data_IF_267845982891
#
_entry.id   IF_267845982891
#
_cell.length_a   1.000
_cell.length_b   1.000
_cell.length_c   1.000
_cell.angle_alpha   90.00
_cell.angle_beta   90.00
_cell.angle_gamma   90.00
#
_symmetry.space_group_name_H-M   'P 1'
#
loop_
_entity.id
_entity.type
_entity.pdbx_description
1 polymer ?
#
# COMPACT_ATOMS: atom_id res chain seq x y z
N UNK A 1 6.23 29.56 -9.07
CA UNK A 1 4.82 29.68 -7.79
C UNK A 1 5.97 28.91 -6.59
N UNK A 2 6.79 27.73 -6.38
CA UNK A 2 7.74 27.70 -5.03
C UNK A 2 9.03 28.61 -5.24
N UNK A 3 9.55 29.47 -6.04
CA UNK A 3 10.95 30.22 -6.38
C UNK A 3 10.17 31.53 -5.32
N UNK A 4 8.49 31.84 -5.43
CA UNK A 4 8.03 33.02 -4.45
C UNK A 4 7.81 32.48 -3.64
N UNK A 5 7.92 32.02 -2.58
CA UNK A 5 7.79 31.61 -1.18
C UNK A 5 9.14 31.60 -0.89
N UNK A 6 9.25 32.00 0.57
CA UNK A 6 10.53 32.63 1.43
C UNK A 6 11.18 31.90 1.98
N UNK A 7 10.77 30.33 2.21
CA UNK A 7 11.96 29.50 2.51
C UNK A 7 12.42 28.55 1.80
N UNK A 8 12.30 28.70 0.17
CA UNK A 8 13.29 28.17 -0.65
C UNK A 8 14.76 29.31 -0.39
N UNK A 9 15.97 28.65 -0.72
CA UNK A 9 17.29 29.46 -0.77
C UNK A 9 17.25 29.34 -2.03
N UNK A 10 17.14 28.41 -2.59
CA UNK A 10 17.70 28.11 -4.28
C UNK A 10 16.84 27.40 -5.03
N UNK A 11 15.79 27.80 -5.86
CA UNK A 11 15.12 27.10 -7.14
C UNK A 11 15.26 27.49 -8.78
N UNK A 12 16.27 26.14 -9.16
CA UNK A 12 16.73 26.10 -10.98
C UNK A 12 15.68 25.23 -11.60
N UNK A 13 15.42 25.43 -13.00
CA UNK A 13 14.89 24.41 -13.23
C UNK A 13 16.53 23.70 -14.96
N UNK A 14 16.15 22.79 -14.99
CA UNK A 14 17.28 22.23 -16.00
C UNK A 14 16.77 21.15 -16.84
N UNK A 15 17.92 20.80 -18.06
CA UNK A 15 17.43 19.82 -19.04
C UNK A 15 18.48 18.90 -18.74
N UNK A 16 18.36 17.52 -19.34
CA UNK A 16 19.26 16.75 -19.71
C UNK A 16 19.57 16.32 -20.92
N UNK A 17 18.37 17.27 -22.34
CA UNK A 17 18.85 17.08 -23.66
C UNK A 17 19.49 17.41 -24.41
N UNK A 18 20.91 17.75 -23.69
CA UNK A 18 21.81 18.09 -24.39
C UNK A 18 23.35 18.04 -23.26
N UNK A 19 24.82 18.02 -23.72
CA UNK A 19 25.84 18.19 -23.12
C UNK A 19 25.62 18.94 -22.11
N UNK A 20 25.71 20.40 -22.78
CA UNK A 20 25.95 22.04 -22.22
C UNK A 20 24.56 21.78 -21.54
N UNK A 21 23.36 21.15 -21.12
CA UNK A 21 22.33 20.87 -19.94
C UNK A 21 22.85 20.29 -19.28
N UNK A 22 23.26 18.97 -19.51
CA UNK A 22 24.41 18.41 -18.45
C UNK A 22 24.81 18.75 -17.51
N UNK A 23 25.95 19.79 -18.11
CA UNK A 23 26.63 20.37 -17.38
C UNK A 23 26.34 21.38 -16.46
N UNK A 24 25.06 22.19 -17.09
CA UNK A 24 24.34 22.95 -15.91
C UNK A 24 23.52 22.13 -14.95
N UNK A 25 22.92 21.67 -15.48
CA UNK A 25 22.04 20.13 -14.18
C UNK A 25 23.06 19.59 -13.35
N UNK A 26 24.04 19.04 -13.71
CA UNK A 26 25.36 18.89 -12.76
C UNK A 26 25.51 20.22 -11.47
N UNK A 27 25.83 21.41 -12.24
CA UNK A 27 26.28 22.25 -11.32
C UNK A 27 25.20 22.86 -10.34
N UNK A 28 24.19 23.06 -10.96
CA UNK A 28 22.47 23.46 -10.48
C UNK A 28 22.76 22.46 -9.04
N UNK A 29 22.51 20.60 -9.05
CA UNK A 29 22.77 19.76 -8.07
C UNK A 29 23.48 20.49 -7.34
N UNK A 30 24.68 20.53 -7.72
CA UNK A 30 25.80 20.67 -6.53
C UNK A 30 25.67 21.98 -5.84
N UNK A 31 25.37 23.06 -6.22
CA UNK A 31 24.76 24.60 -5.69
C UNK A 31 24.06 23.73 -4.42
N UNK A 32 22.59 23.39 -5.16
CA UNK A 32 21.51 22.94 -4.07
C UNK A 32 21.78 21.96 -2.95
N UNK A 33 22.68 21.12 -3.42
CA UNK A 33 23.27 20.21 -1.93
C UNK A 33 24.58 21.28 -1.03
N UNK A 34 25.39 22.21 -1.71
CA UNK A 34 25.94 22.61 -1.03
C UNK A 34 24.95 23.44 -0.01
N UNK A 35 24.03 24.28 -0.37
CA UNK A 35 23.37 24.79 0.24
C UNK A 35 22.57 23.92 1.45
N UNK A 36 22.30 22.95 0.91
CA UNK A 36 21.54 21.64 2.47
C UNK A 36 22.70 21.34 2.90
N UNK A 37 23.95 21.26 2.91
CA UNK A 37 25.16 20.82 3.81
C UNK A 37 25.41 21.82 4.60
N UNK A 38 25.36 23.11 3.94
CA UNK A 38 25.80 24.47 5.14
C UNK A 38 24.21 24.70 5.75
N UNK A 39 23.05 24.25 5.97
CA UNK A 39 22.26 24.63 6.32
C UNK A 39 21.64 25.77 6.20
N UNK A 40 21.37 25.98 4.60
CA UNK A 40 20.74 27.70 4.28
C UNK A 40 19.29 27.25 4.34
N UNK A 41 18.90 26.41 3.66
CA UNK A 41 17.50 25.99 3.83
C UNK A 41 16.82 25.07 2.59
N UNK A 42 15.63 25.32 1.82
CA UNK A 42 15.63 24.10 0.84
C UNK A 42 16.13 24.92 -0.47
N UNK A 43 16.25 23.59 -1.05
CA UNK A 43 16.60 23.83 -2.39
C UNK A 43 15.97 23.07 -3.17
N UNK A 44 15.56 23.52 -4.63
CA UNK A 44 14.71 22.31 -5.26
C UNK A 44 15.31 22.85 -6.88
N UNK A 45 16.05 21.62 -7.54
CA UNK A 45 15.81 21.34 -8.79
C UNK A 45 14.35 20.85 -9.59
N UNK A 46 14.41 21.38 -10.62
CA UNK A 46 13.90 20.85 -11.45
C UNK A 46 13.98 20.35 -12.82
N UNK A 47 13.51 19.25 -13.03
CA UNK A 47 14.53 18.48 -14.48
C UNK A 47 13.37 18.19 -15.31
N UNK A 48 13.56 19.44 -16.53
CA UNK A 48 12.30 18.54 -17.72
C UNK A 48 12.35 17.53 -18.03
N UNK A 49 11.79 16.58 -18.54
CA UNK A 49 11.58 15.16 -18.75
C UNK A 49 10.51 14.84 -19.09
N UNK A 50 10.79 14.30 -21.05
CA UNK A 50 9.84 14.04 -21.87
C UNK A 50 9.59 11.85 -21.76
N UNK A 51 8.25 12.22 -21.69
CA UNK A 51 7.96 10.67 -21.21
C UNK A 51 7.21 10.02 -22.28
N UNK A 52 8.05 9.24 -23.17
CA UNK A 52 7.87 8.45 -24.36
C UNK A 52 6.19 7.64 -24.56
N UNK A 53 6.19 7.38 -23.42
CA UNK A 53 4.46 6.35 -23.43
C UNK A 53 3.44 7.77 -23.85
N UNK A 54 3.59 8.84 -22.83
CA UNK A 54 2.73 9.52 -22.94
C UNK A 54 2.12 11.12 -24.30
N UNK A 55 3.34 10.75 -24.53
CA UNK A 55 3.76 11.72 -25.87
C UNK A 55 3.86 10.89 -26.83
N UNK A 56 4.03 9.59 -26.83
CA UNK A 56 3.82 8.76 -27.88
C UNK A 56 5.04 9.04 -29.00
N UNK A 57 6.24 9.36 -28.42
CA UNK A 57 7.48 9.62 -29.13
C UNK A 57 8.38 8.61 -29.02
N UNK A 58 8.89 8.20 -30.12
CA UNK A 58 10.01 7.41 -29.34
C UNK A 58 11.56 7.82 -28.69
N UNK A 59 12.11 7.00 -27.85
CA UNK A 59 12.91 7.62 -27.18
C UNK A 59 14.13 8.45 -27.20
N UNK A 60 14.39 7.90 -28.35
CA UNK A 60 15.70 8.66 -29.42
C UNK A 60 15.00 10.48 -29.66
N UNK A 61 13.65 11.02 -29.62
CA UNK A 61 13.14 12.04 -30.04
C UNK A 61 13.10 12.70 -28.89
N UNK A 62 13.07 12.33 -27.87
CA UNK A 62 12.97 12.97 -26.52
C UNK A 62 13.96 14.33 -26.44
N UNK A 63 14.71 13.92 -26.85
CA UNK A 63 15.89 15.28 -26.63
C UNK A 63 15.52 16.40 -27.46
N UNK A 64 15.06 16.41 -28.61
CA UNK A 64 14.44 17.30 -29.20
C UNK A 64 13.31 17.75 -28.94
N UNK A 65 12.07 17.10 -28.27
CA UNK A 65 10.69 16.45 -28.10
C UNK A 65 11.13 18.56 -26.45
N UNK A 66 11.93 17.80 -25.61
CA UNK A 66 12.45 18.83 -24.39
C UNK A 66 13.12 20.41 -25.12
N UNK A 67 13.74 20.00 -26.30
CA UNK A 67 14.47 21.72 -26.61
C UNK A 67 13.34 22.27 -27.50
N UNK A 68 12.37 21.33 -28.12
CA UNK A 68 11.62 22.17 -29.45
C UNK A 68 9.92 22.27 -28.38
N UNK A 69 9.84 21.71 -27.37
CA UNK A 69 8.31 21.90 -26.94
C UNK A 69 7.74 22.28 -25.35
N UNK A 70 9.15 21.58 -24.92
CA UNK A 70 9.31 21.62 -23.44
C UNK A 70 9.62 23.31 -22.96
N UNK A 71 11.15 23.71 -23.09
CA UNK A 71 11.81 24.49 -22.78
C UNK A 71 11.51 26.00 -23.37
N UNK A 72 10.68 26.29 -24.50
CA UNK A 72 9.49 27.36 -25.16
C UNK A 72 8.78 28.09 -24.08
N UNK A 73 7.85 26.81 -23.22
CA UNK A 73 7.01 27.50 -22.37
C UNK A 73 7.64 27.26 -20.73
N UNK A 74 9.21 26.34 -20.45
CA UNK A 74 9.03 26.30 -19.61
C UNK A 74 11.03 26.35 -19.34
N UNK A 75 11.34 27.94 -19.66
CA UNK A 75 12.77 28.07 -19.77
C UNK A 75 13.59 27.77 -18.15
N UNK A 76 15.21 27.56 -18.86
CA UNK A 76 15.74 26.68 -18.23
C UNK A 76 16.68 28.00 -17.84
N UNK A 77 16.88 27.69 -15.96
CA UNK A 77 17.82 28.74 -15.32
C UNK A 77 17.43 29.00 -13.97
N UNK A 78 18.04 29.53 -13.14
CA UNK A 78 17.92 29.94 -12.08
C UNK A 78 16.55 30.91 -11.57
N UNK A 79 15.64 30.62 -10.94
CA UNK A 79 14.79 31.33 -10.67
C UNK A 79 14.42 31.87 -9.38
N UNK A 80 15.62 31.54 -8.62
CA UNK A 80 15.82 31.96 -7.13
C UNK A 80 17.27 31.34 -6.74
N UNK A 81 17.90 32.48 -5.90
CA UNK A 81 19.17 31.85 -5.49
C UNK A 81 19.48 32.99 -4.23
N UNK A 82 19.19 32.74 -3.06
CA UNK A 82 19.51 33.96 -1.90
C UNK A 82 20.31 32.95 -0.75
N UNK A 83 20.57 31.58 -1.38
CA UNK A 83 21.36 30.79 -0.80
C UNK A 83 22.70 31.41 0.47
N UNK A 84 23.71 32.41 -0.74
CA UNK A 84 24.53 32.97 -0.02
C UNK A 84 24.48 33.90 0.56
N UNK A 85 23.59 35.52 1.04
CA UNK A 85 23.00 36.23 2.21
C UNK A 85 21.83 35.54 2.99
N UNK A 86 21.83 34.27 3.18
CA UNK A 86 21.00 33.26 4.33
C UNK A 86 21.96 32.69 4.86
N UNK A 87 21.17 33.11 6.32
CA UNK A 87 22.10 32.47 7.41
C UNK A 87 22.31 30.81 7.51
N UNK A 88 22.74 29.97 8.25
CA UNK A 88 22.90 28.83 8.65
C UNK A 88 21.57 28.54 9.40
N UNK A 89 20.45 27.63 9.05
CA UNK A 89 19.35 27.56 9.84
C UNK A 89 19.48 26.50 11.05
N UNK A 90 19.60 27.20 12.27
CA UNK A 90 19.78 26.39 13.59
C UNK A 90 18.31 25.60 14.06
N UNK A 91 17.63 24.67 14.01
CA UNK A 91 16.33 23.55 14.13
C UNK A 91 16.91 23.46 15.77
N UNK A 92 15.91 23.69 16.49
CA UNK A 92 15.96 22.75 17.95
C UNK A 92 15.78 21.71 18.05
N UNK A 93 16.69 20.54 17.78
CA UNK A 93 16.78 19.35 18.04
C UNK A 93 15.45 18.65 18.18
N UNK A 94 14.23 18.44 17.99
CA UNK A 94 13.10 18.23 18.47
C UNK A 94 13.23 16.68 19.04
N UNK A 95 12.35 16.78 20.67
CA UNK A 95 11.90 15.80 20.97
C UNK A 95 10.65 14.53 20.74
N UNK A 96 10.95 13.41 20.07
CA UNK A 96 9.75 12.87 19.11
C UNK A 96 8.97 12.36 21.69
N UNK A 97 8.22 13.22 21.00
CA UNK A 97 6.78 12.12 21.84
C UNK A 97 5.54 11.92 21.50
N UNK A 98 5.69 10.51 21.11
CA UNK A 98 4.29 10.06 20.24
C UNK A 98 3.11 10.80 21.03
N UNK A 99 2.60 10.65 22.30
CA UNK A 99 0.95 11.71 22.58
C UNK A 99 1.16 12.79 22.51
N UNK A 100 2.25 13.62 22.16
CA UNK A 100 1.98 14.76 21.85
C UNK A 100 1.68 15.38 20.42
N UNK A 101 2.23 14.35 19.82
CA UNK A 101 2.24 14.29 18.36
C UNK A 101 0.67 13.98 18.03
N UNK A 102 -0.05 13.03 19.09
CA UNK A 102 -1.03 12.53 18.59
C UNK A 102 -2.52 13.61 18.70
N UNK A 103 -2.36 14.30 20.56
CA UNK A 103 -3.00 15.51 20.95
C UNK A 103 -2.71 16.22 19.84
N UNK A 104 -1.78 16.43 19.03
CA UNK A 104 -1.38 17.61 18.10
C UNK A 104 -2.49 17.47 16.69
N UNK A 105 -2.15 16.75 16.28
CA UNK A 105 -2.72 16.06 15.22
C UNK A 105 -4.43 15.63 15.31
N UNK A 106 -4.72 14.74 16.46
CA UNK A 106 -6.04 14.22 16.64
C UNK A 106 -6.94 14.89 17.62
N UNK A 107 -6.42 15.42 18.39
CA UNK A 107 -6.85 15.81 19.58
C UNK A 107 -6.77 15.04 21.25
N UNK A 108 -6.96 13.35 20.55
CA UNK A 108 -6.80 12.62 21.60
C UNK A 108 -5.99 11.27 20.51
N UNK A 109 -5.51 10.47 21.37
CA UNK A 109 -4.91 9.17 21.03
C UNK A 109 -5.97 8.36 20.42
N UNK A 110 -6.20 7.74 19.57
CA UNK A 110 -7.21 6.87 18.89
C UNK A 110 -7.08 5.56 19.52
N UNK A 111 -8.12 5.33 20.66
CA UNK A 111 -7.81 3.60 21.56
C UNK A 111 -8.41 2.79 20.29
N UNK A 112 -7.33 2.05 20.26
CA UNK A 112 -7.88 0.37 19.71
C UNK A 112 -8.22 -0.63 20.76
N UNK A 113 -9.47 -0.74 20.73
CA UNK A 113 -9.84 -1.66 21.17
C UNK A 113 -8.79 -2.97 21.36
N UNK A 114 -8.18 -3.14 22.50
CA UNK A 114 -7.99 -4.80 22.30
C UNK A 114 -9.10 -5.75 22.46
N UNK A 115 -9.66 -6.84 21.76
CA UNK A 115 -10.31 -7.53 21.74
C UNK A 115 -9.82 -8.88 22.34
N UNK A 116 -8.79 -9.41 21.55
CA UNK A 116 -8.14 -10.76 22.27
C UNK A 116 -6.81 -10.25 22.12
N UNK A 117 -5.96 -10.92 23.61
CA UNK A 117 -4.92 -10.75 23.86
C UNK A 117 -3.93 -12.28 23.00
N UNK A 118 -4.70 -12.64 22.94
CA UNK A 118 -3.44 -14.24 23.15
C UNK A 118 -4.30 -14.29 21.65
N UNK A 119 -3.70 -14.62 20.80
CA UNK A 119 -3.91 -15.19 19.00
C UNK A 119 -3.56 -16.60 19.09
N UNK A 120 -3.85 -17.24 18.53
CA UNK A 120 -4.06 -19.22 18.66
C UNK A 120 -2.21 -19.02 17.34
N UNK A 121 -2.01 -18.55 16.35
CA UNK A 121 -0.83 -18.32 15.40
C UNK A 121 0.38 -17.87 16.44
N UNK A 122 1.02 -18.94 16.34
CA UNK A 122 2.41 -18.55 17.39
C UNK A 122 3.88 -18.33 16.42
N UNK A 123 3.77 -17.77 14.92
CA UNK A 123 4.36 -17.23 14.07
C UNK A 123 4.17 -15.98 13.16
N UNK A 124 4.87 -15.52 12.79
CA UNK A 124 4.86 -14.66 12.35
C UNK A 124 4.05 -14.64 10.64
N UNK A 125 2.67 -13.85 10.79
CA UNK A 125 1.83 -13.97 9.47
C UNK A 125 2.07 -13.31 8.01
N UNK A 126 2.71 -13.86 7.03
CA UNK A 126 3.19 -12.91 5.84
C UNK A 126 1.93 -13.23 4.79
N UNK A 127 1.51 -12.38 4.93
CA UNK A 127 -0.15 -12.41 4.43
C UNK A 127 0.24 -11.62 2.82
N UNK A 128 -0.10 -12.38 1.32
CA UNK A 128 0.01 -11.44 0.57
C UNK A 128 -1.31 -11.68 -0.41
N UNK A 129 -2.04 -10.50 -0.39
CA UNK A 129 -3.52 -9.99 -1.27
C UNK A 129 -2.84 -9.56 -2.50
N UNK A 130 -3.84 -10.03 -3.74
CA UNK A 130 -3.89 -9.97 -5.19
C UNK A 130 -5.35 -10.51 -5.77
N UNK A 131 -5.31 -9.05 -6.61
CA UNK A 131 -6.47 -9.29 -7.38
C UNK A 131 -6.62 -8.40 -8.48
N UNK A 132 -7.47 -7.82 -9.26
CA UNK A 132 -7.40 -6.90 -9.81
C UNK A 132 -7.96 -5.69 -9.35
N UNK A 133 -7.90 -4.64 -9.77
CA UNK A 133 -8.35 -2.97 -8.85
C UNK A 133 -10.02 -2.96 -9.03
N UNK A 134 -10.57 -2.76 -8.35
CA UNK A 134 -12.18 -2.68 -7.79
C UNK A 134 -12.86 -4.37 -7.19
N UNK A 135 -11.71 -5.09 -7.01
CA UNK A 135 -12.04 -5.99 -6.59
C UNK A 135 -11.76 -6.02 -5.11
N UNK A 136 -11.87 -4.66 -4.14
CA UNK A 136 -11.59 -4.45 -2.91
C UNK A 136 -9.86 -4.91 -2.35
N UNK A 137 -9.42 -5.39 -2.93
CA UNK A 137 -7.64 -5.69 -2.43
C UNK A 137 -7.24 -5.08 -1.21
N UNK A 138 -7.33 -4.02 -1.24
CA UNK A 138 -6.70 -2.57 -0.56
C UNK A 138 -7.60 -3.19 0.65
N UNK A 139 -8.62 -2.75 0.31
CA UNK A 139 -9.83 -2.92 1.77
C UNK A 139 -9.33 -3.86 2.52
N UNK A 140 -9.37 -5.04 1.95
CA UNK A 140 -8.90 -6.67 2.54
C UNK A 140 -7.80 -6.44 3.39
N UNK A 141 -6.68 -6.23 3.24
CA UNK A 141 -5.66 -5.91 3.95
C UNK A 141 -5.69 -4.54 4.65
N UNK A 142 -6.46 -3.66 4.74
CA UNK A 142 -6.68 -2.69 5.88
C UNK A 142 -7.77 -4.13 7.21
N UNK A 143 -8.79 -4.74 6.88
CA UNK A 143 -9.63 -5.24 7.27
C UNK A 143 -8.76 -6.46 8.36
N UNK A 144 -7.70 -7.02 7.57
CA UNK A 144 -6.61 -7.94 7.90
C UNK A 144 -5.87 -7.12 9.22
N UNK A 145 -5.63 -5.80 8.89
CA UNK A 145 -4.45 -5.12 10.02
C UNK A 145 -5.33 -4.27 11.01
N UNK A 146 -6.47 -3.92 10.87
CA UNK A 146 -7.31 -3.94 12.08
C UNK A 146 -7.79 -4.99 12.39
N UNK A 147 -8.22 -6.02 12.23
CA UNK A 147 -8.49 -7.27 13.06
C UNK A 147 -7.21 -8.31 13.22
N UNK A 148 -5.75 -7.42 12.53
CA UNK A 148 -4.25 -8.11 13.94
C UNK A 148 -4.17 -6.73 14.68
N UNK A 149 -4.26 -5.90 14.98
CA UNK A 149 -4.16 -4.71 15.70
C UNK A 149 -5.22 -4.81 17.16
N UNK A 150 -6.37 -5.34 16.73
CA UNK A 150 -7.07 -5.72 17.57
C UNK A 150 -6.94 -7.05 18.68
N UNK A 151 -6.30 -8.18 17.71
CA UNK A 151 -5.59 -9.11 18.58
C UNK A 151 -3.99 -8.79 19.03
N UNK A 152 -3.65 -7.50 19.44
CA UNK A 152 -2.68 -7.31 20.07
C UNK A 152 -1.04 -7.58 19.14
N UNK A 153 -1.18 -7.17 17.95
CA UNK A 153 -0.34 -7.90 17.33
C UNK A 153 0.84 -6.74 16.60
N UNK A 154 2.17 -6.50 16.60
CA UNK A 154 2.49 -5.88 15.85
C UNK A 154 2.06 -5.54 14.29
N UNK A 155 1.55 -4.77 13.71
CA UNK A 155 1.32 -5.08 12.15
C UNK A 155 2.11 -3.84 11.11
N UNK A 156 2.19 -4.48 9.90
CA UNK A 156 2.08 -3.56 8.71
C UNK A 156 1.41 -3.49 7.80
N UNK A 157 1.44 -2.98 6.62
CA UNK A 157 0.09 -2.67 5.81
C UNK A 157 0.84 -1.94 4.34
N UNK A 158 1.55 -2.95 3.72
CA UNK A 158 2.05 -2.34 2.49
C UNK A 158 1.31 -2.48 1.28
N UNK A 159 0.33 -1.52 0.44
CA UNK A 159 -0.31 -1.62 -0.44
C UNK A 159 0.60 -1.01 -1.86
N UNK A 160 0.49 -2.11 -3.18
CA UNK A 160 0.83 -1.77 -3.97
C UNK A 160 0.31 -2.04 -5.01
N UNK A 161 0.34 -1.02 -5.88
CA UNK A 161 -0.88 -0.75 -7.40
C UNK A 161 -0.30 0.29 -8.21
N UNK A 162 -0.11 0.06 -9.32
CA UNK A 162 0.18 0.62 -10.61
C UNK A 162 -0.43 1.72 -11.18
N UNK A 163 -0.28 2.47 -11.32
CA UNK A 163 -1.30 3.83 -12.15
C UNK A 163 -2.42 3.33 -13.06
N UNK A 164 -2.56 2.20 -13.38
CA UNK A 164 -3.71 2.02 -13.86
C UNK A 164 -4.66 1.30 -12.86
N UNK A 165 -5.50 2.54 -11.95
CA UNK A 165 -6.40 2.27 -11.10
C UNK A 165 -7.58 1.13 -11.14
N UNK A 166 -7.84 1.01 -12.42
CA UNK A 166 -9.13 -0.27 -12.97
C UNK A 166 -8.60 -1.20 -13.82
N UNK A 167 -8.77 -2.28 -13.50
CA UNK A 167 -8.37 -3.40 -14.47
C UNK A 167 -6.99 -3.67 -14.32
N UNK A 168 -6.04 -2.80 -14.07
CA UNK A 168 -4.89 -3.49 -13.19
C UNK A 168 -4.47 -4.55 -12.45
N UNK A 169 -3.37 -4.88 -12.14
CA UNK A 169 -3.02 -5.69 -10.96
C UNK A 169 -2.79 -4.89 -9.53
N UNK A 170 -3.78 -5.34 -8.33
CA UNK A 170 -3.68 -4.23 -7.29
C UNK A 170 -2.72 -5.92 -6.44
N UNK A 171 -1.96 -5.47 -5.47
CA UNK A 171 -1.71 -6.70 -4.04
C UNK A 171 -1.54 -5.40 -3.08
N UNK A 172 -1.36 -6.01 -1.81
CA UNK A 172 -1.22 -5.54 -0.34
C UNK A 172 -0.05 -6.64 0.06
N UNK A 173 0.90 -5.97 0.78
CA UNK A 173 1.59 -7.17 1.88
C UNK A 173 0.69 -6.96 3.20
N UNK A 174 0.43 -7.91 3.79
CA UNK A 174 0.03 -7.48 5.43
C UNK A 174 1.23 -8.16 6.28
N UNK A 175 1.47 -8.22 7.19
CA UNK A 175 2.42 -8.61 8.26
C UNK A 175 1.92 -8.34 10.08
N UNK A 176 1.38 -9.69 10.62
CA UNK A 176 1.10 -9.71 12.08
C UNK A 176 2.37 -10.53 12.31
N UNK A 177 2.58 -9.73 13.61
CA UNK A 177 4.19 -9.95 14.13
C UNK A 177 3.64 -9.90 15.82
N UNK A 178 3.70 -11.05 16.57
CA UNK A 178 4.48 -10.66 18.18
C UNK A 178 5.51 -9.56 18.10
N UNK A 179 6.38 -9.64 17.55
CA UNK A 179 7.89 -8.61 17.55
C UNK A 179 7.18 -7.48 17.20
N UNK A 180 8.71 -6.86 17.20
CA UNK A 180 8.20 -5.55 16.34
C UNK A 180 8.26 -5.99 14.71
N UNK A 181 7.98 -5.20 13.74
CA UNK A 181 8.04 -5.40 12.38
C UNK A 181 8.72 -4.26 11.99
N UNK A 182 10.39 -4.91 11.32
CA UNK A 182 11.47 -3.70 10.97
C UNK A 182 11.39 -3.72 9.12
N UNK A 183 10.45 -4.30 8.79
CA UNK A 183 10.18 -4.16 7.41
C UNK A 183 8.98 -4.73 7.02
N UNK A 184 8.06 -3.93 5.96
CA UNK A 184 6.59 -4.02 5.51
C UNK A 184 6.67 -5.10 4.06
N UNK A 185 7.97 -5.20 3.76
CA UNK A 185 8.59 -5.92 2.44
C UNK A 185 8.09 -7.28 2.60
N UNK A 186 7.39 -8.07 2.17
CA UNK A 186 7.23 -9.18 2.20
C UNK A 186 7.64 -10.18 0.74
N UNK A 187 9.13 -10.68 0.56
CA UNK A 187 9.71 -11.37 -0.61
C UNK A 187 8.89 -12.90 -0.73
N UNK A 188 9.04 -13.65 0.55
CA UNK A 188 8.53 -15.22 0.86
C UNK A 188 6.95 -14.65 1.50
N UNK A 189 5.67 -15.43 1.16
CA UNK A 189 4.71 -15.30 2.10
C UNK A 189 4.62 -16.96 2.70
N UNK A 190 3.51 -16.97 3.46
CA UNK A 190 3.50 -17.93 4.23
C UNK A 190 1.48 -18.07 3.96
N UNK A 191 1.02 -17.24 3.96
CA UNK A 191 -0.68 -16.96 3.04
C UNK A 191 -0.69 -16.12 2.19
N UNK A 192 -1.18 -16.65 1.07
CA UNK A 192 -1.50 -16.34 -0.33
C UNK A 192 -2.96 -15.86 -0.38
N UNK A 193 -3.81 -14.80 -0.40
CA UNK A 193 -5.23 -14.54 -0.73
C UNK A 193 -5.36 -14.10 -2.15
N UNK A 194 -5.79 -14.74 -3.05
CA UNK A 194 -5.82 -14.81 -4.22
C UNK A 194 -7.55 -14.16 -5.05
N UNK A 195 -7.74 -13.46 -5.27
CA UNK A 195 -9.01 -12.91 -5.90
C UNK A 195 -9.51 -13.14 -6.91
N UNK A 196 -8.54 -13.55 -8.16
CA UNK A 196 -8.49 -14.36 -9.38
C UNK A 196 -7.55 -15.27 -10.14
N UNK A 197 -7.42 -15.65 -10.43
CA UNK A 197 -6.20 -16.97 -11.26
C UNK A 197 -5.38 -15.94 -11.47
N UNK A 198 -5.02 -15.44 -12.31
CA UNK A 198 -3.69 -14.73 -12.96
C UNK A 198 -2.91 -14.01 -11.77
N UNK A 199 -3.49 -13.33 -10.08
CA UNK A 199 -3.02 -13.27 -9.25
C UNK A 199 -2.27 -14.66 -8.81
N UNK A 200 -2.88 -15.70 -8.57
CA UNK A 200 -2.22 -16.96 -8.17
C UNK A 200 -1.17 -17.06 -9.04
N UNK A 201 -1.48 -17.73 -10.30
CA UNK A 201 0.00 -17.62 -11.30
C UNK A 201 1.15 -16.71 -10.69
N UNK A 202 0.86 -15.57 -10.04
CA UNK A 202 1.86 -14.14 -10.12
C UNK A 202 2.39 -14.94 -9.19
N UNK A 203 1.93 -15.01 -8.04
CA UNK A 203 2.30 -15.00 -6.78
C UNK A 203 2.33 -16.57 -6.18
N UNK A 204 2.16 -17.26 -6.67
CA UNK A 204 2.31 -18.75 -5.95
C UNK A 204 3.64 -18.94 -5.86
N UNK A 205 4.75 -18.65 -7.01
CA UNK A 205 6.06 -19.32 -6.55
C UNK A 205 6.79 -18.61 -5.85
N UNK A 206 6.20 -17.33 -4.86
CA UNK A 206 6.61 -16.66 -3.49
C UNK A 206 6.28 -17.01 -2.64
N UNK A 207 5.34 -18.80 -1.97
CA UNK A 207 4.33 -18.65 -1.18
C UNK A 207 5.75 -20.22 -0.59
N UNK A 208 5.79 -19.94 0.09
CA UNK A 208 6.97 -20.91 1.27
C UNK A 208 5.81 -21.96 1.17
N UNK A 209 6.77 -23.41 1.42
CA UNK A 209 6.68 -24.76 1.16
C UNK A 209 5.69 -25.04 2.50
N UNK A 210 4.32 -25.38 2.66
CA UNK A 210 3.37 -26.09 3.48
C UNK A 210 2.66 -24.56 3.69
N UNK A 211 2.89 -23.43 2.53
CA UNK A 211 1.67 -22.12 2.83
C UNK A 211 0.13 -22.34 2.58
N UNK A 212 -0.69 -21.32 3.29
CA UNK A 212 -2.11 -21.40 2.92
C UNK A 212 -2.27 -20.70 1.98
N UNK A 213 -2.71 -21.32 1.04
CA UNK A 213 -3.78 -20.44 -0.43
C UNK A 213 -5.32 -20.39 -0.18
N UNK A 214 -5.56 -19.08 -0.37
CA UNK A 214 -7.18 -18.88 -0.07
C UNK A 214 -7.57 -17.84 -1.31
N UNK A 215 -8.33 -18.63 -1.98
CA UNK A 215 -9.03 -17.92 -3.59
C UNK A 215 -10.69 -18.48 -3.65
N UNK A 216 -10.60 -16.86 -4.44
CA UNK A 216 -11.78 -17.14 -4.98
C UNK A 216 -12.63 -18.26 -6.74
N UNK A 217 -12.84 -19.11 -6.48
CA UNK A 217 -13.69 -20.05 -6.91
C UNK A 217 -14.42 -19.90 -8.42
N UNK A 218 -15.06 -18.59 -7.47
CA UNK A 218 -16.65 -18.02 -8.52
C UNK A 218 -16.10 -18.15 -10.09
N UNK A 219 -14.77 -17.90 -10.51
CA UNK A 219 -14.11 -17.63 -11.74
C UNK A 219 -13.28 -18.99 -12.14
N UNK A 220 -14.02 -20.00 -11.76
CA UNK A 220 -13.26 -21.41 -12.27
C UNK A 220 -12.41 -22.23 -11.12
N UNK A 221 -12.27 -23.40 -11.15
CA UNK A 221 -11.48 -24.16 -9.83
C UNK A 221 -9.74 -23.91 -10.55
N UNK A 222 -9.02 -24.24 -9.94
CA UNK A 222 -7.43 -24.14 -9.88
C UNK A 222 -7.28 -25.61 -9.20
N UNK A 223 -6.24 -25.72 -10.20
CA UNK A 223 -5.20 -27.16 -9.80
C UNK A 223 -4.20 -26.41 -9.28
N UNK A 224 -3.74 -27.18 -8.04
CA UNK A 224 -2.64 -26.44 -7.75
C UNK A 224 -1.67 -28.00 -7.57
N UNK A 225 -0.73 -27.70 -7.96
CA UNK A 225 0.77 -29.29 -8.27
C UNK A 225 1.48 -28.27 -7.10
N UNK A 226 1.15 -28.55 -5.69
CA UNK A 226 2.01 -28.12 -4.46
C UNK A 226 1.69 -29.17 -3.39
N UNK A 227 2.12 -29.46 -1.91
CA UNK A 227 1.56 -29.31 -0.79
C UNK A 227 1.52 -27.88 -0.51
N UNK A 228 0.06 -28.19 0.84
CA UNK A 228 -0.47 -26.83 1.51
C UNK A 228 -1.43 -27.13 1.70
N UNK A 229 -1.95 -25.86 2.65
CA UNK A 229 -3.43 -25.85 2.35
C UNK A 229 -4.07 -25.20 1.52
N UNK A 230 -5.13 -25.48 0.79
CA UNK A 230 -5.92 -25.16 -0.06
C UNK A 230 -7.23 -24.60 0.63
N UNK A 231 -7.72 -23.50 0.20
CA UNK A 231 -9.30 -23.29 0.52
C UNK A 231 -9.57 -22.24 -0.25
N UNK A 232 -10.92 -22.90 -0.79
CA UNK A 232 -11.52 -22.03 -2.04
C UNK A 232 -12.95 -21.53 -1.62
N UNK A 233 -13.35 -20.24 -1.75
CA UNK A 233 -14.71 -20.32 -1.85
C UNK A 233 -14.88 -19.08 -3.24
N UNK A 234 -16.37 -19.15 -3.11
CA UNK A 234 -17.42 -18.94 -4.09
C UNK A 234 -17.49 -17.14 -3.88
N UNK A 235 -16.48 -16.40 -3.48
CA UNK A 235 -16.69 -15.36 -3.18
C UNK A 235 -17.80 -14.06 -3.55
N UNK A 236 -16.94 -14.05 -5.10
CA UNK A 236 -18.03 -13.71 -5.78
C UNK A 236 -19.49 -13.61 -6.27
N UNK A 237 -19.70 -14.83 -6.34
CA UNK A 237 -21.13 -15.23 -6.52
C UNK A 237 -22.17 -15.18 -4.81
N UNK A 238 -21.10 -15.51 -3.94
CA UNK A 238 -21.98 -15.12 -3.02
C UNK A 238 -22.01 -13.59 -2.53
N UNK A 239 -21.47 -13.03 -2.88
CA UNK A 239 -21.40 -11.09 -3.04
C UNK A 239 -22.50 -11.18 -3.75
N UNK A 240 -22.83 -11.40 -4.96
CA UNK A 240 -23.80 -11.15 -5.48
C UNK A 240 -25.19 -11.76 -5.01
N UNK A 241 -25.27 -13.07 -4.12
CA UNK A 241 -26.33 -13.33 -3.86
C UNK A 241 -27.01 -12.75 -2.52
N UNK A 242 -26.31 -11.98 -2.06
CA UNK A 242 -26.40 -10.63 -0.72
C UNK A 242 -26.57 -9.43 -1.50
N UNK A 243 -26.28 -9.37 -2.34
CA UNK A 243 -27.07 -8.09 -3.53
C UNK A 243 -25.94 -7.10 -3.47
N UNK A 244 -24.12 -7.02 -2.95
CA UNK A 244 -23.28 -6.26 -3.33
C UNK A 244 -22.26 -6.82 -3.50
N UNK A 245 -21.81 -7.09 -5.15
CA UNK A 245 -20.39 -7.29 -5.44
C UNK A 245 -19.21 -6.80 -4.57
N UNK A 246 -19.26 -5.70 -4.03
CA UNK A 246 -18.39 -5.04 -3.76
C UNK A 246 -18.07 -6.11 -2.27
N UNK A 247 -18.90 -6.65 -1.95
CA UNK A 247 -18.67 -7.29 -0.33
C UNK A 247 -17.59 -9.09 -0.19
N UNK A 248 -17.50 -9.20 -1.70
CA UNK A 248 -16.60 -10.41 -2.50
C UNK A 248 -15.14 -10.36 -1.21
N UNK A 249 -14.46 -9.82 -0.76
CA UNK A 249 -13.39 -9.28 -0.09
C UNK A 249 -13.66 -9.47 1.40
N UNK A 250 -15.04 -9.72 1.76
CA UNK A 250 -15.26 -10.10 2.80
C UNK A 250 -15.68 -11.35 3.28
N UNK A 251 -16.04 -11.51 2.10
CA UNK A 251 -16.35 -13.48 2.13
C UNK A 251 -15.24 -13.85 1.85
N UNK A 252 -14.10 -13.16 1.21
CA UNK A 252 -12.54 -14.12 1.58
C UNK A 252 -12.25 -14.03 2.92
N UNK A 253 -12.96 -12.47 3.72
CA UNK A 253 -11.75 -12.57 4.83
C UNK A 253 -12.37 -13.57 5.82
N UNK A 254 -13.70 -14.00 5.37
CA UNK A 254 -14.52 -14.91 6.31
C UNK A 254 -13.84 -16.57 5.98
N UNK A 255 -13.57 -16.89 4.70
CA UNK A 255 -12.93 -17.73 4.25
C UNK A 255 -11.22 -17.71 5.02
N UNK A 256 -9.96 -16.52 5.33
CA UNK A 256 -9.43 -16.66 5.41
C UNK A 256 -9.55 -16.91 7.20
N UNK A 257 -10.26 -16.76 7.68
CA UNK A 257 -10.33 -17.02 9.49
C UNK A 257 -10.70 -18.66 9.60
N UNK A 258 -11.63 -18.79 8.73
CA UNK A 258 -11.56 -20.47 9.10
C UNK A 258 -10.43 -21.26 7.89
N UNK A 259 -9.50 -20.45 7.55
CA UNK A 259 -7.92 -20.94 7.33
C UNK A 259 -7.04 -20.42 8.42
N UNK A 260 -7.04 -19.96 8.86
CA UNK A 260 -6.49 -19.49 10.22
C UNK A 260 -6.54 -20.23 11.78
N UNK A 261 -7.54 -20.01 11.82
CA UNK A 261 -8.60 -20.56 13.28
C UNK A 261 -9.18 -21.65 13.21
N UNK A 262 -9.08 -22.76 14.24
CA UNK A 262 -9.76 -23.67 14.65
C UNK A 262 -10.91 -23.28 15.29
N UNK A 263 -12.33 -24.18 15.26
CA UNK A 263 -13.59 -24.06 15.65
C UNK A 263 -13.57 -23.46 16.87
N UNK A 264 -13.09 -23.53 18.02
CA UNK A 264 -12.90 -22.77 19.03
C UNK A 264 -12.94 -21.70 19.38
N UNK A 265 -11.27 -21.21 18.31
CA UNK A 265 -10.79 -20.34 18.43
C UNK A 265 -11.58 -19.02 17.51
N UNK A 266 -12.44 -19.72 16.65
CA UNK A 266 -13.14 -18.72 15.62
C UNK A 266 -14.63 -17.96 16.42
N UNK A 267 -15.13 -18.59 17.36
CA UNK A 267 -16.11 -17.78 18.57
C UNK A 267 -15.31 -16.10 19.59
N UNK A 268 -13.99 -16.68 19.72
CA UNK A 268 -13.16 -16.07 20.53
C UNK A 268 -12.67 -14.99 19.50
N UNK A 269 -12.53 -15.21 18.22
CA UNK A 269 -11.95 -13.86 17.25
C UNK A 269 -12.83 -13.34 16.37
N UNK A 270 -13.97 -13.88 16.27
CA UNK A 270 -15.25 -13.34 15.23
C UNK A 270 -15.07 -11.86 15.59
N UNK A 271 -15.35 -11.41 16.99
CA UNK A 271 -15.50 -9.96 17.39
C UNK A 271 -13.97 -9.10 16.76
N UNK A 272 -13.22 -9.72 16.69
CA UNK A 272 -11.92 -9.04 16.07
C UNK A 272 -12.06 -8.96 14.51
N UNK A 273 -12.66 -9.68 13.58
CA UNK A 273 -13.21 -9.49 12.46
C UNK A 273 -14.27 -8.30 12.22
N UNK A 274 -15.07 -8.82 12.72
CA UNK A 274 -16.01 -7.51 13.21
C UNK A 274 -15.95 -6.26 13.32
N UNK A 275 -15.23 -6.36 14.32
CA UNK A 275 -14.75 -4.77 14.59
C UNK A 275 -13.64 -4.23 13.18
N UNK A 276 -12.98 -4.99 12.67
CA UNK A 276 -11.89 -4.59 11.66
C UNK A 276 -12.91 -4.43 10.38
N UNK A 277 -14.24 -4.87 10.00
CA UNK A 277 -14.95 -4.70 9.18
C UNK A 277 -15.57 -3.37 9.42
N UNK A 278 -15.92 -3.10 10.45
CA UNK A 278 -16.65 -2.03 11.18
C UNK A 278 -15.76 -0.69 10.82
N UNK A 279 -14.68 -0.56 11.33
CA UNK A 279 -13.32 0.50 11.56
C UNK A 279 -13.02 1.00 10.14
N UNK A 280 -13.66 -0.54 8.69
CA UNK A 280 -13.01 -0.10 7.60
C UNK A 280 -13.98 0.51 6.69
N UNK A 281 -15.02 0.84 7.35
CA UNK A 281 -16.24 1.17 6.48
C UNK A 281 -17.05 2.27 7.64
N UNK A 282 -16.19 2.87 8.92
CA UNK A 282 -16.75 3.97 9.77
C UNK A 282 -18.07 4.63 9.28
N UNK A 283 -18.00 5.08 7.98
CA UNK A 283 -18.92 6.18 7.49
C UNK A 283 -20.22 5.23 6.76
N UNK A 284 -20.59 3.93 6.71
CA UNK A 284 -21.83 3.42 6.16
C UNK A 284 -22.52 2.29 6.16
N UNK A 285 -23.44 3.11 7.20
CA UNK A 285 -24.45 1.60 7.99
C UNK A 285 -24.50 0.16 7.22
N UNK A 286 -25.26 0.23 5.69
CA UNK A 286 -25.74 0.02 5.33
C UNK A 286 -24.16 -1.15 4.56
N UNK A 287 -23.40 -0.47 4.40
CA UNK A 287 -22.43 -1.63 3.75
C UNK A 287 -21.73 -1.90 5.13
N UNK A 288 -21.42 -1.82 5.75
CA UNK A 288 -21.24 -2.48 7.27
C UNK A 288 -22.06 -4.11 7.29
N UNK A 289 -23.52 -3.61 7.77
CA UNK A 289 -24.36 -5.04 7.82
C UNK A 289 -23.64 -5.97 6.58
N UNK A 290 -23.81 -5.61 5.38
CA UNK A 290 -23.57 -6.53 4.20
C UNK A 290 -22.43 -7.29 4.20
N UNK A 291 -21.24 -6.69 4.52
CA UNK A 291 -20.08 -7.05 4.89
C UNK A 291 -19.97 -7.98 5.95
N UNK A 292 -20.41 -8.20 7.17
CA UNK A 292 -20.66 -8.70 8.00
C UNK A 292 -21.30 -10.01 7.81
N UNK A 293 -22.53 -9.61 6.81
CA UNK A 293 -22.99 -10.87 6.71
C UNK A 293 -22.18 -11.79 5.29
N UNK A 294 -21.19 -11.24 4.69
CA UNK A 294 -20.76 -11.68 3.37
C UNK A 294 -19.66 -12.07 4.19
N UNK A 295 -18.75 -11.57 5.33
CA UNK A 295 -17.75 -12.68 6.21
C UNK A 295 -18.58 -13.83 6.72
N UNK A 296 -19.86 -14.14 7.43
CA UNK A 296 -20.05 -15.27 8.06
C UNK A 296 -20.36 -16.07 6.98
N UNK A 297 -20.83 -15.58 5.71
CA UNK A 297 -21.22 -16.80 4.32
C UNK A 297 -19.58 -16.98 3.71
N UNK A 298 -18.85 -16.26 4.37
CA UNK A 298 -17.70 -16.61 3.74
C UNK A 298 -16.45 -17.81 4.62
N UNK A 299 -17.14 -18.01 6.03
CA UNK A 299 -16.60 -19.09 6.90
C UNK A 299 -17.39 -20.08 6.47
N UNK A 300 -18.42 -20.04 6.75
CA UNK A 300 -19.53 -21.29 6.13
C UNK A 300 -19.06 -22.13 4.85
N UNK A 301 -19.06 -21.49 3.58
CA UNK A 301 -18.91 -21.30 2.46
C UNK A 301 -17.18 -22.23 1.72
N UNK A 302 -16.65 -21.98 2.73
CA UNK A 302 -15.37 -22.16 2.29
C UNK A 302 -14.98 -24.03 2.29
N UNK A 303 -14.65 -24.49 1.22
CA UNK A 303 -13.80 -25.80 0.70
C UNK A 303 -12.35 -26.09 0.81
N UNK A 304 -12.15 -27.40 2.07
CA UNK A 304 -10.54 -27.26 1.54
C UNK A 304 -10.48 -28.28 1.04
N UNK A 305 -9.43 -27.79 -0.36
CA UNK A 305 -9.03 -28.62 -1.36
C UNK A 305 -7.94 -29.56 -0.78
N UNK A 306 -8.22 -31.01 -1.25
CA UNK A 306 -7.00 -31.79 -1.08
C UNK A 306 -6.17 -32.13 -1.70
#
# INVERSE_FOLDING_TARGET
MVAALDSPVYVERVALSSTKNILNARKALRRAMNYMIQKKGFSLVEFLSACPINTKISPDECNDWIESKMIPYFPLGCLKDVGEQREPITRPQGIYDPEKVWQTLYESKPETKIIVRDAPWKEELRIKCAGFGGQGILSLGTMISYMGSACSFNVTWLPAYGPEMRGGTANCSVVLSRNPVSSPIVNKMNVLVAMNRPSVEKFLPDLEDGGIIIYDSSYGEIKFDRKGSIYATRAADIAKEIGDIRCANSVILGALSKALLSENDLKTYTEAFESAIVNSFKSKNIVIENNIKAFHAGEESVVVKK
#
